data_IF_174952797209
#
_entry.id   IF_174952797209
#
_cell.length_a   1.000
_cell.length_b   1.000
_cell.length_c   1.000
_cell.angle_alpha   90.00
_cell.angle_beta   90.00
_cell.angle_gamma   90.00
#
_symmetry.space_group_name_H-M   'P 1'
#
loop_
_entity.id
_entity.type
_entity.pdbx_description
1 polymer ?
#
# COMPACT_ATOMS: atom_id res chain seq x y z
N UNK A 1 80.45 -25.40 30.88
CA UNK A 1 79.61 -24.32 31.82
C UNK A 1 78.34 -23.99 30.94
N UNK A 2 77.43 -23.94 31.56
CA UNK A 2 75.99 -23.55 30.88
C UNK A 2 76.21 -22.18 30.24
N UNK A 3 75.46 -21.71 29.30
CA UNK A 3 75.21 -20.81 29.17
C UNK A 3 73.15 -20.68 28.94
N UNK A 4 72.69 -20.12 29.37
CA UNK A 4 70.98 -19.64 29.27
C UNK A 4 70.30 -19.20 28.14
N UNK A 5 69.58 -19.60 27.92
CA UNK A 5 68.73 -19.44 27.07
C UNK A 5 67.44 -18.50 27.41
N UNK A 6 67.29 -17.18 26.94
CA UNK A 6 66.73 -16.04 27.60
C UNK A 6 65.13 -16.44 26.52
N UNK A 7 63.94 -16.34 27.20
CA UNK A 7 62.90 -17.22 26.14
C UNK A 7 62.30 -15.21 25.71
N UNK A 8 62.52 -15.28 24.95
CA UNK A 8 61.77 -13.70 23.83
C UNK A 8 60.13 -13.94 23.89
N UNK A 9 59.57 -12.98 25.12
CA UNK A 9 57.86 -12.84 25.59
C UNK A 9 57.33 -12.35 24.42
N UNK A 10 57.09 -12.83 23.15
CA UNK A 10 56.33 -11.79 21.96
C UNK A 10 54.85 -11.62 22.64
N UNK A 11 54.68 -11.03 23.28
CA UNK A 11 53.22 -10.14 23.51
C UNK A 11 52.37 -9.54 21.74
N UNK A 12 51.57 -10.96 21.89
CA UNK A 12 50.90 -10.59 20.37
C UNK A 12 49.90 -9.62 20.96
N UNK A 13 49.91 -8.04 20.57
CA UNK A 13 48.83 -7.61 21.00
C UNK A 13 47.26 -7.70 19.75
N UNK A 14 46.81 -8.70 20.07
CA UNK A 14 45.18 -9.08 19.31
C UNK A 14 44.40 -7.57 19.69
N UNK A 15 44.97 -6.38 18.75
CA UNK A 15 43.78 -5.39 18.38
C UNK A 15 42.29 -6.23 18.39
N UNK A 16 42.01 -6.67 18.84
CA UNK A 16 40.02 -6.68 18.79
C UNK A 16 39.91 -5.08 18.32
N UNK A 17 39.90 -5.07 17.07
CA UNK A 17 38.93 -3.83 16.35
C UNK A 17 37.39 -4.23 16.84
N UNK A 18 37.07 -3.24 17.46
CA UNK A 18 35.64 -3.42 18.17
C UNK A 18 34.52 -3.03 17.09
N UNK A 19 34.27 -4.38 16.71
CA UNK A 19 33.21 -3.97 15.74
C UNK A 19 31.65 -3.88 16.64
N UNK A 20 31.78 -2.44 16.78
CA UNK A 20 30.38 -2.17 17.60
C UNK A 20 29.17 -2.48 16.34
N UNK A 21 28.44 -3.42 17.00
CA UNK A 21 27.65 -4.09 16.31
C UNK A 21 26.18 -3.01 15.88
N UNK A 22 26.77 -2.29 15.00
CA UNK A 22 25.59 -1.14 14.41
C UNK A 22 24.85 -2.28 13.54
N UNK A 23 23.57 -1.83 13.78
CA UNK A 23 23.07 -2.26 12.42
C UNK A 23 23.14 -1.69 10.67
N UNK A 24 23.15 -1.90 10.19
CA UNK A 24 22.95 -1.34 8.81
C UNK A 24 21.45 -1.21 8.56
N UNK A 25 20.95 -0.24 7.62
CA UNK A 25 19.88 0.08 7.22
C UNK A 25 20.03 0.54 5.72
N UNK A 26 19.63 -0.42 4.75
CA UNK A 26 19.20 -0.06 3.51
C UNK A 26 18.42 0.84 2.97
N UNK A 27 18.30 1.63 2.10
CA UNK A 27 17.28 2.33 1.56
C UNK A 27 16.97 1.67 0.22
N UNK A 28 15.33 1.38 0.16
CA UNK A 28 15.04 0.54 -1.10
C UNK A 28 14.50 1.41 -2.30
N UNK A 29 13.70 2.50 -1.72
CA UNK A 29 13.38 3.28 -3.31
C UNK A 29 14.73 3.69 -3.94
N UNK A 30 14.48 2.84 -5.63
CA UNK A 30 15.29 2.95 -6.35
C UNK A 30 14.98 3.51 -8.06
N UNK A 31 15.34 4.18 -8.40
CA UNK A 31 15.23 4.56 -9.97
C UNK A 31 16.30 3.75 -10.67
N UNK A 32 15.60 3.12 -11.56
CA UNK A 32 16.17 2.24 -12.73
C UNK A 32 15.68 2.60 -14.39
N UNK A 33 16.75 2.72 -14.88
CA UNK A 33 15.89 3.13 -16.47
C UNK A 33 16.02 1.90 -17.07
N UNK A 34 16.24 0.62 -16.56
CA UNK A 34 15.51 -0.62 -17.37
C UNK A 34 13.80 -0.89 -16.26
N UNK A 35 13.49 -0.38 -15.54
CA UNK A 35 12.09 -0.63 -15.13
C UNK A 35 10.98 -0.02 -15.63
N UNK A 36 10.17 -0.69 -16.22
CA UNK A 36 9.09 -0.50 -17.23
C UNK A 36 7.98 0.49 -16.15
N UNK A 37 7.57 0.60 -15.25
CA UNK A 37 7.02 1.47 -14.86
C UNK A 37 7.87 3.14 -14.62
N UNK A 38 9.15 3.16 -15.08
CA UNK A 38 9.57 4.72 -15.20
C UNK A 38 9.02 5.15 -17.28
N UNK A 39 8.48 4.32 -17.76
CA UNK A 39 8.55 5.08 -18.78
C UNK A 39 6.92 4.95 -19.10
N UNK A 40 6.84 5.76 -20.67
CA UNK A 40 5.27 6.41 -21.12
C UNK A 40 5.71 6.03 -22.68
N UNK A 41 4.99 5.32 -23.13
CA UNK A 41 4.47 4.37 -22.72
C UNK A 41 4.99 3.25 -21.62
N UNK A 42 3.89 2.43 -20.76
CA UNK A 42 4.97 1.85 -20.16
C UNK A 42 5.45 0.22 -21.02
N UNK A 43 6.82 0.29 -21.92
CA UNK A 43 7.60 0.22 -22.08
C UNK A 43 8.83 0.37 -22.29
N UNK A 44 10.05 -0.10 -21.70
CA UNK A 44 11.11 0.23 -21.70
C UNK A 44 11.36 0.48 -22.85
N UNK A 45 12.54 1.45 -23.74
CA UNK A 45 12.99 2.00 -24.39
C UNK A 45 13.69 0.79 -25.89
N UNK A 46 12.90 1.05 -26.96
CA UNK A 46 13.62 0.05 -27.86
C UNK A 46 14.64 0.29 -28.57
N UNK A 47 15.81 -0.61 -29.36
CA UNK A 47 16.67 0.02 -30.44
C UNK A 47 15.94 1.23 -31.59
N UNK A 48 16.65 1.87 -31.62
CA UNK A 48 16.00 3.34 -32.22
C UNK A 48 15.24 3.92 -32.20
N UNK A 49 14.54 4.06 -30.87
CA UNK A 49 13.42 4.98 -30.59
C UNK A 49 13.90 5.73 -29.98
N UNK A 50 13.64 7.08 -30.15
CA UNK A 50 13.38 8.09 -29.39
C UNK A 50 13.22 8.43 -28.25
N UNK A 51 14.40 9.00 -27.36
CA UNK A 51 14.33 8.87 -25.50
C UNK A 51 13.80 10.20 -25.13
N UNK A 52 12.91 10.43 -24.42
CA UNK A 52 12.57 12.40 -24.07
C UNK A 52 12.57 11.78 -22.56
N UNK A 53 13.93 12.67 -21.96
CA UNK A 53 13.54 12.87 -20.52
C UNK A 53 12.49 14.53 -20.46
N UNK A 54 11.82 14.71 -19.33
CA UNK A 54 10.98 15.92 -19.33
C UNK A 54 12.26 16.98 -18.69
N UNK A 55 11.82 17.97 -19.16
CA UNK A 55 12.58 19.25 -18.94
C UNK A 55 12.94 19.46 -17.58
N UNK A 56 11.83 18.90 -16.58
CA UNK A 56 12.32 19.49 -15.11
C UNK A 56 11.93 17.50 -14.71
N UNK A 57 13.07 16.63 -14.81
CA UNK A 57 13.31 15.70 -14.41
C UNK A 57 13.61 15.02 -12.91
N UNK A 58 14.64 16.52 -12.46
CA UNK A 58 14.40 16.60 -10.81
C UNK A 58 15.12 15.58 -10.32
N UNK A 59 15.91 14.93 -10.73
CA UNK A 59 16.29 13.35 -10.15
C UNK A 59 17.83 12.82 -10.78
N UNK A 60 18.61 12.05 -10.04
CA UNK A 60 19.59 11.29 -11.00
C UNK A 60 19.36 10.15 -11.60
N UNK A 61 19.33 10.05 -12.68
CA UNK A 61 18.99 8.65 -13.50
C UNK A 61 20.62 7.99 -14.00
N UNK A 62 20.71 6.63 -13.92
CA UNK A 62 21.60 5.98 -14.16
C UNK A 62 21.39 4.92 -15.54
N UNK A 63 22.33 5.48 -16.52
CA UNK A 63 22.10 5.09 -18.01
C UNK A 63 22.54 3.64 -18.17
N UNK A 64 21.98 2.60 -18.71
CA UNK A 64 22.51 0.99 -18.73
C UNK A 64 23.73 1.37 -19.06
N UNK A 65 24.37 -0.12 -18.77
CA UNK A 65 25.70 -0.70 -19.17
C UNK A 65 25.08 -1.16 -20.48
N UNK A 66 26.23 -1.33 -21.40
CA UNK A 66 25.95 -1.84 -22.85
C UNK A 66 26.29 -0.81 -23.84
N UNK A 67 25.24 -0.97 -25.12
CA UNK A 67 25.21 -0.28 -26.36
C UNK A 67 23.57 0.53 -26.52
N UNK A 68 23.48 1.45 -26.03
CA UNK A 68 22.45 2.14 -26.66
C UNK A 68 22.29 2.57 -27.99
N UNK A 69 21.45 1.93 -28.86
CA UNK A 69 20.90 2.49 -30.21
C UNK A 69 19.59 3.27 -29.95
N UNK A 70 19.41 4.77 -30.74
CA UNK A 70 18.23 5.72 -30.33
C UNK A 70 18.53 6.09 -31.96
N UNK A 71 17.49 6.58 -32.21
CA UNK A 71 16.97 7.77 -33.50
C UNK A 71 17.01 9.52 -32.98
N UNK A 72 17.16 9.42 -31.60
CA UNK A 72 17.62 10.98 -30.84
C UNK A 72 17.01 10.71 -29.48
N UNK A 73 17.83 11.35 -28.62
CA UNK A 73 17.97 11.56 -26.98
C UNK A 73 17.89 13.27 -26.58
N UNK A 74 16.49 13.33 -26.79
CA UNK A 74 16.10 14.79 -26.02
C UNK A 74 16.51 14.51 -23.70
N UNK A 75 17.52 15.63 -23.39
CA UNK A 75 17.90 16.14 -22.26
C UNK A 75 17.04 16.47 -21.76
N UNK A 76 17.56 16.31 -20.04
CA UNK A 76 16.15 17.20 -19.34
C UNK A 76 17.34 18.81 -18.81
N UNK A 77 16.56 19.39 -18.54
CA UNK A 77 17.07 21.27 -18.33
C UNK A 77 17.40 20.85 -16.83
N UNK A 78 16.48 20.63 -15.97
CA UNK A 78 16.82 20.24 -14.79
C UNK A 78 17.05 18.67 -13.92
N UNK A 79 18.22 17.83 -13.78
CA UNK A 79 18.20 16.82 -13.49
C UNK A 79 19.43 16.07 -13.98
N UNK A 80 19.89 15.13 -13.58
CA UNK A 80 21.64 14.57 -14.25
C UNK A 80 21.07 13.26 -14.67
N UNK A 81 21.63 12.80 -15.33
CA UNK A 81 22.14 11.45 -16.20
C UNK A 81 23.24 10.95 -15.68
N UNK A 82 23.17 9.99 -15.38
CA UNK A 82 25.00 9.11 -15.05
C UNK A 82 25.19 8.27 -15.98
N UNK A 83 26.47 8.50 -16.40
CA UNK A 83 27.23 8.01 -17.83
C UNK A 83 27.66 6.35 -17.09
N UNK A 84 27.70 5.28 -16.89
CA UNK A 84 28.49 4.21 -16.90
C UNK A 84 29.95 4.25 -17.45
N UNK A 85 31.45 4.80 -16.86
CA UNK A 85 32.27 5.27 -17.06
C UNK A 85 33.21 4.39 -18.20
N UNK A 86 32.99 3.01 -18.21
CA UNK A 86 33.78 2.12 -19.09
C UNK A 86 33.15 1.42 -19.36
N UNK A 87 31.33 1.37 -19.78
CA UNK A 87 30.92 0.53 -20.37
C UNK A 87 29.34 0.73 -21.54
N UNK A 88 29.53 2.55 -21.50
CA UNK A 88 28.56 2.57 -21.68
C UNK A 88 28.87 3.01 -23.67
N UNK A 89 27.88 3.29 -24.67
CA UNK A 89 27.95 3.54 -25.81
C UNK A 89 26.92 3.53 -26.34
N UNK A 90 26.78 5.33 -27.01
CA UNK A 90 25.42 5.45 -27.54
C UNK A 90 25.65 5.51 -29.38
N UNK A 91 24.86 5.05 -29.87
CA UNK A 91 24.51 4.66 -31.02
C UNK A 91 23.58 5.59 -31.76
N UNK A 92 23.70 6.93 -32.43
CA UNK A 92 22.64 7.84 -32.53
C UNK A 92 22.30 7.53 -33.99
N UNK A 93 21.12 7.46 -35.04
CA UNK A 93 20.57 6.50 -36.21
C UNK A 93 19.51 7.02 -36.71
N UNK A 94 19.67 7.91 -37.59
CA UNK A 94 18.37 8.23 -37.96
C UNK A 94 17.89 7.58 -38.76
N UNK A 95 16.52 7.94 -38.55
CA UNK A 95 15.32 7.18 -38.96
C UNK A 95 14.38 8.22 -39.71
N UNK A 96 13.72 7.47 -40.55
CA UNK A 96 12.57 8.14 -41.39
C UNK A 96 11.30 8.81 -40.44
N UNK A 97 10.61 9.53 -40.59
CA UNK A 97 9.69 10.25 -40.25
C UNK A 97 8.30 9.43 -39.34
N UNK A 98 8.19 8.54 -40.75
CA UNK A 98 7.24 7.31 -39.99
C UNK A 98 7.53 6.28 -39.28
N UNK A 99 8.64 6.07 -38.62
CA UNK A 99 9.02 4.89 -38.24
C UNK A 99 9.46 5.59 -36.44
N UNK A 100 9.70 6.96 -36.36
CA UNK A 100 9.82 7.25 -35.11
C UNK A 100 8.65 6.85 -33.93
N UNK A 101 9.32 5.86 -32.69
CA UNK A 101 8.22 5.91 -31.89
C UNK A 101 9.01 6.22 -30.85
N UNK A 102 8.28 6.73 -29.42
CA UNK A 102 9.17 7.81 -28.34
C UNK A 102 8.71 6.99 -27.36
N UNK A 103 9.46 7.36 -26.77
CA UNK A 103 9.63 6.64 -24.99
C UNK A 103 10.21 8.14 -24.16
N UNK A 104 9.12 8.55 -23.32
CA UNK A 104 9.23 9.43 -22.49
C UNK A 104 9.53 8.25 -20.94
N UNK A 105 10.58 9.16 -20.43
CA UNK A 105 10.82 9.25 -19.05
C UNK A 105 9.76 9.77 -18.25
N UNK A 106 9.18 9.11 -17.38
CA UNK A 106 8.64 9.75 -15.78
C UNK A 106 9.13 10.22 -14.97
N UNK A 107 9.36 11.88 -14.27
CA UNK A 107 10.02 12.08 -13.31
C UNK A 107 10.12 11.40 -11.86
N UNK A 108 10.52 10.86 -11.10
CA UNK A 108 10.46 10.00 -9.89
C UNK A 108 9.91 10.92 -8.80
N UNK A 109 8.33 10.68 -8.65
CA UNK A 109 8.49 11.39 -7.51
C UNK A 109 9.16 11.41 -6.08
N UNK A 110 9.32 12.24 -5.45
CA UNK A 110 10.09 12.10 -3.89
C UNK A 110 9.47 11.12 -3.25
N UNK A 111 10.65 10.30 -2.25
CA UNK A 111 10.16 9.75 -1.43
C UNK A 111 10.43 10.30 0.32
N UNK A 112 9.85 10.10 1.33
CA UNK A 112 10.15 10.67 2.44
C UNK A 112 11.07 9.79 3.23
N UNK A 113 11.96 10.35 3.62
CA UNK A 113 13.07 9.62 4.63
C UNK A 113 12.65 8.77 5.65
N UNK A 114 11.43 9.29 6.98
CA UNK A 114 11.18 9.09 7.96
C UNK A 114 9.38 8.09 7.83
N UNK A 115 9.62 7.62 6.21
CA UNK A 115 8.48 6.15 5.88
C UNK A 115 9.37 5.22 6.12
N UNK A 116 9.41 4.24 7.76
CA UNK A 116 9.84 2.88 7.43
C UNK A 116 9.56 1.88 6.36
N UNK A 117 8.46 2.40 5.89
CA UNK A 117 8.52 0.83 4.41
C UNK A 117 9.54 1.18 3.53
N UNK A 118 10.47 2.39 3.35
CA UNK A 118 11.33 3.13 2.54
C UNK A 118 13.08 2.41 2.95
N UNK A 119 12.83 1.48 4.11
CA UNK A 119 14.24 1.03 4.38
C UNK A 119 14.00 -0.78 4.90
N UNK A 120 15.12 -1.13 4.84
CA UNK A 120 15.09 -2.70 4.90
C UNK A 120 16.92 -2.41 6.06
N UNK A 121 16.12 -3.59 6.75
CA UNK A 121 17.60 -3.77 8.03
C UNK A 121 18.68 -5.08 6.91
N UNK A 122 19.49 -4.66 6.85
CA UNK A 122 20.86 -5.63 6.27
C UNK A 122 21.93 -6.42 6.83
N UNK A 123 21.58 -7.38 6.72
CA UNK A 123 22.56 -8.59 7.54
C UNK A 123 23.34 -8.95 6.72
N UNK A 124 24.88 -8.18 6.70
CA UNK A 124 26.25 -8.14 6.09
C UNK A 124 26.31 -9.41 5.82
N UNK A 125 26.51 -10.54 6.98
CA UNK A 125 26.99 -11.85 6.90
C UNK A 125 26.22 -12.75 6.09
N UNK A 126 24.95 -12.72 5.68
CA UNK A 126 24.05 -12.89 4.84
C UNK A 126 24.18 -12.68 3.62
N UNK A 127 24.60 -10.81 3.24
CA UNK A 127 24.08 -10.27 2.43
C UNK A 127 22.34 -9.96 2.28
N UNK A 128 22.08 -10.05 3.15
CA UNK A 128 20.28 -10.39 3.10
C UNK A 128 19.32 -8.85 3.31
N UNK A 129 18.58 -8.23 2.73
CA UNK A 129 17.72 -7.21 3.10
C UNK A 129 16.79 -8.27 3.65
N UNK A 130 15.84 -7.46 4.84
CA UNK A 130 15.27 -7.69 5.71
C UNK A 130 14.19 -6.73 6.02
N UNK A 131 13.16 -6.80 5.31
CA UNK A 131 11.73 -5.79 5.63
C UNK A 131 11.50 -6.14 6.91
N UNK A 132 10.77 -4.73 7.86
CA UNK A 132 10.18 -4.58 9.16
C UNK A 132 9.02 -5.57 9.37
N UNK A 133 9.43 -5.97 9.75
CA UNK A 133 7.76 -6.88 10.29
C UNK A 133 7.22 -6.26 11.26
N UNK A 134 5.91 -6.96 10.98
CA UNK A 134 4.29 -6.20 12.02
C UNK A 134 4.97 -6.09 13.53
N UNK A 135 5.66 -6.80 14.22
CA UNK A 135 6.62 -6.37 15.75
C UNK A 135 7.26 -4.99 15.57
N UNK A 136 7.94 -5.15 14.53
CA UNK A 136 9.24 -3.61 14.28
C UNK A 136 8.39 -2.51 14.78
N UNK A 137 8.88 -1.86 16.17
CA UNK A 137 8.46 -0.38 16.39
C UNK A 137 8.43 0.25 15.15
N UNK A 138 7.65 1.21 14.69
CA UNK A 138 8.07 2.21 13.27
C UNK A 138 8.74 3.14 13.56
N UNK A 139 9.50 3.50 15.08
CA UNK A 139 10.55 4.34 15.51
C UNK A 139 11.89 3.60 15.13
N UNK A 140 11.83 2.20 15.20
CA UNK A 140 13.34 0.99 14.64
C UNK A 140 13.20 0.67 13.22
N UNK A 141 12.00 1.23 12.12
CA UNK A 141 12.12 0.97 11.33
C UNK A 141 12.92 1.45 9.95
N UNK A 142 12.99 2.97 10.58
CA UNK A 142 14.16 3.94 9.99
C UNK A 142 15.57 3.83 10.37
N UNK A 143 16.43 4.87 10.56
CA UNK A 143 17.95 4.55 10.46
C UNK A 143 18.15 4.59 11.61
N UNK A 144 18.09 4.43 12.99
CA UNK A 144 18.76 4.86 14.32
C UNK A 144 19.77 5.34 14.60
N UNK A 145 20.01 6.50 15.84
CA UNK A 145 21.09 6.52 16.07
C UNK A 145 22.34 6.49 16.05
N UNK A 146 22.58 5.49 16.49
CA UNK A 146 23.57 3.89 16.31
C UNK A 146 23.90 3.15 15.09
N UNK A 147 23.20 3.24 14.38
CA UNK A 147 23.03 2.56 13.19
C UNK A 147 23.83 3.27 11.74
N UNK A 148 23.80 2.38 10.45
CA UNK A 148 24.63 2.92 9.11
C UNK A 148 23.45 3.16 8.49
N UNK A 149 23.25 4.17 7.75
CA UNK A 149 22.19 4.46 7.44
C UNK A 149 23.19 4.37 5.26
N UNK A 150 22.38 3.12 4.22
CA UNK A 150 23.27 2.96 3.25
C UNK A 150 22.61 3.41 2.20
N UNK A 151 22.90 4.34 0.93
CA UNK A 151 22.26 4.31 -0.20
C UNK A 151 23.07 3.54 -1.41
N UNK A 152 22.59 2.43 -1.74
CA UNK A 152 23.13 2.25 -2.95
C UNK A 152 23.32 2.31 -4.07
N UNK A 153 24.34 2.41 -5.19
CA UNK A 153 24.40 3.10 -6.22
C UNK A 153 25.14 2.29 -7.35
N UNK A 154 25.03 0.46 -7.32
CA UNK A 154 25.70 0.36 -7.85
C UNK A 154 25.02 0.01 -9.72
N UNK A 155 23.67 -0.16 -8.75
CA UNK A 155 23.14 -0.88 -10.79
C UNK A 155 21.45 0.00 -10.81
N UNK A 156 21.37 0.77 -9.69
CA UNK A 156 19.85 2.26 -10.08
C UNK A 156 20.28 2.76 -8.72
N UNK A 157 20.12 4.06 -8.85
CA UNK A 157 20.23 5.11 -8.88
C UNK A 157 19.14 5.46 -7.30
N UNK A 158 19.48 5.78 -5.98
CA UNK A 158 17.94 5.79 -5.10
C UNK A 158 17.28 6.73 -5.27
N UNK A 159 15.83 6.43 -5.14
CA UNK A 159 14.61 7.47 -5.51
C UNK A 159 14.83 9.16 -5.08
N UNK A 160 14.44 10.00 -5.71
CA UNK A 160 14.84 11.39 -4.87
C UNK A 160 14.14 11.21 -3.70
N UNK A 161 14.89 11.58 -2.43
CA UNK A 161 14.71 11.46 -0.88
C UNK A 161 14.16 13.01 0.00
N UNK A 162 12.73 12.60 0.07
CA UNK A 162 12.69 14.03 0.60
C UNK A 162 12.95 14.29 2.56
N UNK A 163 13.83 14.98 2.67
CA UNK A 163 14.55 15.37 4.33
C UNK A 163 13.24 16.00 5.20
N UNK A 164 12.35 16.17 4.66
CA UNK A 164 11.39 16.93 5.18
C UNK A 164 11.49 18.15 6.12
N UNK A 165 12.36 18.62 6.10
CA UNK A 165 12.93 20.08 6.71
C UNK A 165 13.04 19.63 8.05
N UNK A 166 13.85 18.64 8.73
CA UNK A 166 14.04 18.41 10.17
C UNK A 166 15.31 18.66 10.55
N UNK A 167 15.38 19.80 11.58
CA UNK A 167 16.67 20.56 12.00
C UNK A 167 17.86 19.58 11.99
N UNK A 168 17.78 18.39 12.27
CA UNK A 168 18.74 17.13 12.72
C UNK A 168 18.32 15.99 12.92
N UNK A 169 19.07 14.92 11.83
CA UNK A 169 18.90 13.54 11.83
C UNK A 169 20.06 13.04 12.20
N UNK A 170 20.16 12.38 13.05
CA UNK A 170 20.99 11.55 14.16
C UNK A 170 21.48 10.04 13.68
N UNK A 171 22.74 9.72 13.30
CA UNK A 171 22.80 8.52 12.72
C UNK A 171 24.41 7.82 12.85
N UNK A 172 24.44 6.57 13.02
CA UNK A 172 25.90 6.06 13.86
C UNK A 172 26.34 6.65 12.31
N UNK A 173 26.30 6.29 11.01
CA UNK A 173 27.49 6.24 10.02
C UNK A 173 26.86 6.63 8.52
N UNK A 174 26.70 7.27 7.63
CA UNK A 174 26.11 6.99 6.59
C UNK A 174 27.33 6.65 5.34
N UNK A 175 26.61 6.20 4.39
CA UNK A 175 27.27 5.17 2.97
C UNK A 175 26.67 5.91 2.01
N UNK A 176 27.11 5.88 0.67
CA UNK A 176 26.00 6.09 -0.64
C UNK A 176 27.06 6.05 -1.38
N UNK A 177 26.96 4.12 -2.35
CA UNK A 177 27.53 3.72 -2.63
C UNK A 177 28.62 3.64 -2.22
N UNK A 178 30.38 3.48 -3.02
CA UNK A 178 31.22 3.18 -2.55
C UNK A 178 32.39 4.29 -2.54
N UNK A 179 31.59 5.16 -2.87
CA UNK A 179 32.15 7.20 -2.96
C UNK A 179 32.52 7.60 -2.01
N UNK A 180 31.03 7.66 -1.13
CA UNK A 180 31.16 8.71 0.22
C UNK A 180 30.60 8.01 1.26
N UNK A 181 31.85 7.91 2.13
CA UNK A 181 31.58 7.20 3.53
C UNK A 181 31.89 8.66 4.17
N UNK A 182 30.95 8.23 5.50
CA UNK A 182 31.27 9.31 6.50
C UNK A 182 30.29 10.57 6.38
N UNK A 183 29.89 11.19 8.06
CA UNK A 183 28.85 11.83 8.04
C UNK A 183 29.43 13.15 7.61
N UNK A 184 30.70 13.64 7.44
CA UNK A 184 31.37 14.87 6.73
C UNK A 184 31.13 15.09 5.24
N UNK A 185 31.86 13.74 4.85
CA UNK A 185 31.68 13.54 3.64
C UNK A 185 30.25 13.56 2.77
N UNK A 186 29.51 12.96 3.41
CA UNK A 186 27.73 12.97 3.54
C UNK A 186 27.53 14.15 3.11
N UNK A 187 27.52 15.18 4.24
CA UNK A 187 26.84 16.52 4.45
C UNK A 187 27.85 17.09 3.38
N UNK A 188 28.79 17.22 3.32
CA UNK A 188 29.96 17.93 2.06
C UNK A 188 28.88 17.74 0.60
N UNK A 189 28.67 16.35 0.41
CA UNK A 189 27.55 15.85 -0.84
C UNK A 189 26.21 16.33 -1.05
N UNK A 190 25.49 16.63 0.25
CA UNK A 190 24.57 16.89 -0.18
C UNK A 190 23.86 18.29 -0.31
N UNK A 191 25.27 19.30 0.17
CA UNK A 191 25.25 20.15 0.05
C UNK A 191 25.84 20.80 -1.77
N UNK A 192 25.91 19.73 -2.41
CA UNK A 192 26.64 19.55 -3.72
C UNK A 192 25.00 19.70 -4.58
N UNK A 193 25.21 19.93 -6.40
CA UNK A 193 24.78 19.83 -7.12
C UNK A 193 23.79 18.25 -6.97
N UNK A 194 24.64 17.63 -7.47
CA UNK A 194 24.22 16.25 -7.28
C UNK A 194 23.23 16.23 -5.85
N UNK A 195 24.11 16.64 -4.88
CA UNK A 195 23.53 16.08 -3.74
C UNK A 195 21.81 16.69 -3.79
N UNK A 196 21.44 17.66 -4.15
CA UNK A 196 20.11 18.56 -3.93
C UNK A 196 19.18 18.21 -5.00
N UNK A 197 20.14 17.16 -6.06
CA UNK A 197 18.99 16.28 -7.27
C UNK A 197 18.53 14.50 -6.46
N UNK A 198 19.46 14.94 -5.56
CA UNK A 198 18.91 13.52 -4.51
C UNK A 198 18.09 13.76 -3.00
N UNK A 199 18.58 14.83 -2.62
CA UNK A 199 17.97 14.81 -0.92
C UNK A 199 17.55 15.98 -1.36
N UNK A 200 16.54 16.43 -1.25
CA UNK A 200 15.33 17.29 -0.91
C UNK A 200 15.16 17.69 0.26
N UNK A 201 14.67 19.03 0.74
CA UNK A 201 14.94 19.74 1.74
C UNK A 201 15.46 19.46 2.49
N UNK A 202 16.79 19.46 2.34
CA UNK A 202 18.03 19.20 2.74
C UNK A 202 18.75 20.35 3.53
N UNK A 203 18.30 21.58 3.17
CA UNK A 203 19.50 22.45 3.25
C UNK A 203 20.01 22.86 4.57
N UNK A 204 18.73 22.87 5.36
CA UNK A 204 18.67 23.22 7.10
C UNK A 204 18.96 21.69 7.55
N UNK A 205 18.82 21.02 6.78
CA UNK A 205 19.04 19.13 7.56
C UNK A 205 20.21 19.08 8.04
N UNK A 206 21.20 19.06 9.45
CA UNK A 206 22.23 19.12 10.16
C UNK A 206 21.96 17.70 10.37
N UNK A 207 22.85 16.72 9.43
CA UNK A 207 23.25 15.46 9.60
C UNK A 207 24.37 15.14 10.48
N UNK A 208 24.08 14.36 12.15
CA UNK A 208 25.29 14.43 12.88
C UNK A 208 25.17 12.88 13.76
N UNK A 209 26.42 12.90 13.94
CA UNK A 209 26.60 11.45 14.78
C UNK A 209 25.80 11.27 16.22
N UNK A 210 24.79 10.60 15.98
CA UNK A 210 24.06 10.70 16.99
C UNK A 210 24.84 10.15 18.73
N UNK A 211 23.88 10.71 19.95
CA UNK A 211 24.67 10.57 21.20
C UNK A 211 25.14 9.65 21.35
N UNK A 212 25.29 8.17 20.63
CA UNK A 212 25.29 7.05 22.05
C UNK A 212 25.93 5.94 20.48
N UNK A 213 26.78 5.31 21.16
CA UNK A 213 27.34 3.78 19.94
C UNK A 213 26.57 2.64 20.34
N UNK A 214 25.53 2.75 20.80
CA UNK A 214 24.99 1.13 21.23
C UNK A 214 23.41 1.06 21.54
N UNK A 215 22.67 0.16 21.01
CA UNK A 215 21.41 -0.32 21.09
C UNK A 215 20.92 -0.40 22.52
N UNK A 216 21.60 -0.93 23.29
CA UNK A 216 22.09 -1.32 24.88
C UNK A 216 21.88 -0.42 25.36
N UNK A 217 22.44 1.04 25.19
CA UNK A 217 22.40 2.14 25.95
C UNK A 217 21.60 3.27 25.56
N UNK A 218 20.68 3.76 24.20
CA UNK A 218 20.39 4.36 24.06
C UNK A 218 19.05 4.02 22.91
N UNK A 219 17.69 4.69 23.04
CA UNK A 219 16.56 4.74 22.28
C UNK A 219 16.62 4.49 20.76
N UNK A 220 16.86 3.82 19.75
CA UNK A 220 16.75 3.92 18.43
C UNK A 220 16.43 5.88 18.17
N UNK A 221 15.39 6.09 18.21
CA UNK A 221 14.89 7.76 18.07
C UNK A 221 15.48 8.49 19.33
N UNK A 222 15.22 9.99 19.42
CA UNK A 222 14.71 10.93 19.78
C UNK A 222 12.97 11.33 19.68
N UNK A 223 12.66 11.77 20.57
CA UNK A 223 11.04 11.69 21.10
C UNK A 223 10.70 12.39 19.61
N UNK A 224 11.56 13.67 19.73
CA UNK A 224 10.79 14.89 18.27
C UNK A 224 11.26 13.71 16.76
N UNK A 225 11.52 13.28 16.55
CA UNK A 225 11.41 12.51 15.45
C UNK A 225 10.40 11.42 15.22
N UNK A 226 9.47 11.23 16.18
CA UNK A 226 7.86 10.50 16.19
C UNK A 226 7.33 10.86 15.59
N UNK A 227 7.57 12.44 15.84
CA UNK A 227 6.13 13.41 14.61
C UNK A 227 6.02 13.05 13.22
N UNK A 228 7.46 13.15 12.96
CA UNK A 228 7.89 12.96 11.31
C UNK A 228 7.69 11.61 10.70
N UNK A 229 7.86 10.37 11.53
CA UNK A 229 7.72 9.07 11.65
C UNK A 229 6.02 9.06 11.17
N UNK A 230 5.43 8.91 12.49
CA UNK A 230 4.05 9.04 12.52
C UNK A 230 3.28 9.82 11.57
N UNK A 231 4.22 10.82 11.21
CA UNK A 231 2.93 11.61 9.71
C UNK A 231 3.11 11.22 8.60
N UNK A 232 4.29 9.92 8.61
CA UNK A 232 4.44 9.09 7.22
C UNK A 232 3.68 7.62 7.14
N UNK A 233 3.09 7.24 8.60
CA UNK A 233 2.54 6.09 8.30
C UNK A 233 1.28 6.24 8.33
N UNK A 234 0.50 4.92 7.85
CA UNK A 234 -1.10 4.96 7.43
C UNK A 234 -1.30 4.35 8.75
N UNK A 235 -1.80 4.07 9.49
CA UNK A 235 -2.55 3.36 10.80
C UNK A 235 -3.84 2.69 9.71
N UNK A 236 -3.82 1.34 9.59
CA UNK A 236 -5.00 0.49 9.12
C UNK A 236 -5.70 0.63 10.46
N UNK A 237 -7.27 -0.19 10.52
CA UNK A 237 -7.71 -0.39 11.71
C UNK A 237 -7.84 -1.18 12.39
N UNK A 238 -7.60 -1.70 13.39
CA UNK A 238 -7.00 -3.15 14.07
C UNK A 238 -8.20 -4.02 14.10
N UNK A 239 -7.78 -5.20 13.86
CA UNK A 239 -9.04 -6.08 14.23
C UNK A 239 -9.24 -6.71 14.98
N UNK A 240 -9.20 -5.85 16.63
CA UNK A 240 -9.56 -6.63 17.92
C UNK A 240 -9.66 -5.65 18.83
N UNK A 241 -10.55 -5.86 19.83
CA UNK A 241 -11.51 -5.67 20.63
C UNK A 241 -9.91 -4.80 21.60
N UNK A 242 -9.78 -3.18 21.81
CA UNK A 242 -8.51 -2.69 23.01
C UNK A 242 -7.55 -3.03 22.31
N UNK A 243 -7.21 -2.54 21.28
CA UNK A 243 -5.96 -3.11 20.78
C UNK A 243 -4.82 -2.30 21.51
N UNK A 244 -3.51 -2.34 21.67
CA UNK A 244 -2.27 -2.16 22.59
C UNK A 244 -1.30 -1.07 21.79
N UNK A 245 -0.72 -0.15 21.99
CA UNK A 245 0.15 0.54 21.14
C UNK A 245 1.51 0.30 22.14
N UNK A 246 2.40 -0.12 21.33
CA UNK A 246 3.65 -0.24 22.32
C UNK A 246 4.20 1.08 21.98
N UNK A 247 5.39 0.71 22.57
CA UNK A 247 6.72 2.48 22.53
C UNK A 247 7.48 2.04 21.34
N UNK A 248 7.15 3.39 20.68
CA UNK A 248 7.75 3.41 19.21
C UNK A 248 6.91 2.82 18.32
N UNK A 249 5.32 2.60 18.33
CA UNK A 249 4.52 2.45 17.45
C UNK A 249 4.02 3.77 17.49
N UNK A 250 3.66 3.84 16.07
CA UNK A 250 2.39 5.36 15.83
C UNK A 250 1.20 4.67 15.83
N UNK A 251 0.91 3.01 14.95
CA UNK A 251 -0.17 2.83 15.30
C UNK A 251 -0.48 1.53 16.25
N UNK A 252 -1.59 1.42 17.06
CA UNK A 252 -2.25 0.80 17.69
C UNK A 252 -2.32 -0.49 17.00
N UNK A 253 -2.08 -1.77 17.51
CA UNK A 253 -1.56 -3.44 17.18
C UNK A 253 -2.72 -4.30 17.74
N UNK A 254 -2.80 -5.08 16.93
CA UNK A 254 -3.42 -6.76 17.56
C UNK A 254 -2.52 -7.34 17.91
N UNK A 255 -1.94 -7.70 19.41
CA UNK A 255 -0.61 -8.81 19.79
C UNK A 255 -0.73 -8.45 21.39
N UNK A 256 0.57 -9.30 21.79
CA UNK A 256 0.58 -8.97 22.97
C UNK A 256 2.11 -8.29 22.82
N UNK A 257 2.58 -7.40 24.52
CA UNK A 257 3.45 -6.47 24.51
C UNK A 257 4.13 -7.20 26.15
N UNK A 258 5.59 -7.94 26.10
CA UNK A 258 6.01 -7.96 27.13
C UNK A 258 7.10 -7.07 27.64
N UNK A 259 7.04 -6.24 28.76
CA UNK A 259 7.82 -5.05 29.29
C UNK A 259 8.66 -4.91 30.56
N UNK A 260 9.75 -5.31 30.29
CA UNK A 260 10.66 -5.44 31.71
C UNK A 260 11.88 -4.15 31.98
N UNK A 261 12.05 -3.54 33.31
CA UNK A 261 13.31 -2.63 33.49
C UNK A 261 14.07 -3.33 33.42
N UNK A 262 15.54 -2.52 33.00
CA UNK A 262 16.31 -3.10 33.00
C UNK A 262 17.44 -3.40 33.93
N UNK A 263 17.35 -2.26 34.75
CA UNK A 263 17.30 -2.43 36.28
C UNK A 263 16.80 -3.90 37.31
N UNK A 264 16.05 -4.71 36.89
CA UNK A 264 15.41 -6.25 37.47
C UNK A 264 16.36 -6.80 36.93
N UNK A 265 16.92 -6.82 35.74
CA UNK A 265 18.24 -7.86 35.72
C UNK A 265 19.40 -8.07 36.90
N UNK A 266 19.63 -9.53 36.75
CA UNK A 266 20.94 -9.69 38.10
C UNK A 266 22.34 -9.24 36.54
N UNK A 267 23.17 -8.49 37.26
CA UNK A 267 24.96 -8.51 36.97
C UNK A 267 24.17 -7.58 35.48
N UNK A 268 25.28 -7.76 35.02
CA UNK A 268 25.18 -7.22 33.30
C UNK A 268 24.43 -7.30 32.36
N UNK A 269 23.33 -7.04 32.50
CA UNK A 269 22.31 -7.34 31.25
C UNK A 269 22.82 -6.89 29.61
N UNK A 270 22.57 -8.06 28.84
CA UNK A 270 22.96 -8.12 27.55
C UNK A 270 22.37 -8.51 26.61
N UNK A 271 21.56 -7.79 25.73
CA UNK A 271 20.04 -7.84 24.89
C UNK A 271 20.61 -9.09 23.62
N UNK A 272 22.07 -9.60 23.39
CA UNK A 272 21.93 -10.66 22.42
C UNK A 272 21.64 -11.91 23.64
N UNK A 273 22.25 -11.82 24.85
CA UNK A 273 22.11 -13.22 25.48
C UNK A 273 20.59 -13.62 25.87
N UNK A 274 19.92 -12.14 26.04
CA UNK A 274 18.32 -12.45 26.18
C UNK A 274 17.68 -13.08 25.05
N UNK A 275 18.04 -11.93 24.13
CA UNK A 275 17.25 -12.68 22.72
C UNK A 275 17.47 -13.98 22.24
N UNK A 276 18.59 -14.71 22.26
CA UNK A 276 18.68 -16.15 22.49
C UNK A 276 18.39 -16.28 23.23
N UNK A 277 18.22 -16.41 24.01
CA UNK A 277 17.03 -16.99 25.30
C UNK A 277 15.49 -17.14 24.82
N UNK A 278 14.84 -16.03 24.16
CA UNK A 278 13.60 -15.85 23.95
C UNK A 278 13.57 -16.48 22.70
N UNK A 279 14.36 -16.52 21.83
CA UNK A 279 14.64 -16.83 20.34
C UNK A 279 14.17 -18.92 20.88
N UNK A 280 14.97 -19.12 21.46
CA UNK A 280 15.42 -20.74 21.76
C UNK A 280 13.65 -20.93 22.70
N UNK A 281 13.33 -20.31 23.23
CA UNK A 281 12.02 -20.57 24.00
C UNK A 281 10.62 -20.59 23.00
N UNK A 282 10.97 -19.08 22.24
CA UNK A 282 9.89 -19.44 20.95
C UNK A 282 9.86 -20.61 20.36
N UNK A 283 11.53 -21.04 19.96
CA UNK A 283 11.24 -22.38 18.79
C UNK A 283 11.36 -23.23 19.49
N UNK A 284 10.59 -23.83 20.99
CA UNK A 284 10.47 -24.39 21.68
C UNK A 284 8.74 -24.23 22.22
N UNK A 285 7.96 -23.68 21.70
CA UNK A 285 6.42 -23.09 22.27
C UNK A 285 5.74 -24.63 21.55
N UNK A 286 4.02 -24.53 21.90
CA UNK A 286 2.92 -25.18 21.07
C UNK A 286 2.25 -24.31 19.52
N UNK A 287 3.05 -23.39 19.77
CA UNK A 287 2.54 -22.17 18.76
C UNK A 287 4.16 -22.08 17.56
N UNK A 288 3.59 -22.40 16.17
CA UNK A 288 5.05 -22.06 15.26
C UNK A 288 5.13 -21.08 15.01
N UNK A 289 6.51 -20.76 14.82
CA UNK A 289 7.54 -19.76 14.62
C UNK A 289 6.83 -18.94 13.20
N UNK A 290 6.81 -19.67 12.19
CA UNK A 290 5.99 -19.37 10.98
C UNK A 290 4.15 -18.54 10.98
N UNK A 291 3.83 -18.55 12.31
CA UNK A 291 2.29 -18.01 12.67
C UNK A 291 2.26 -16.80 13.49
N UNK A 292 3.32 -16.34 13.59
CA UNK A 292 3.33 -15.25 14.97
C UNK A 292 4.88 -14.44 14.18
N UNK A 293 4.90 -12.98 14.14
CA UNK A 293 5.79 -12.52 14.10
C UNK A 293 6.69 -11.70 15.15
N UNK A 294 7.59 -11.59 15.52
CA UNK A 294 7.69 -11.15 17.07
C UNK A 294 9.22 -9.99 17.09
N UNK A 295 9.33 -8.95 17.91
CA UNK A 295 10.66 -8.37 17.37
C UNK A 295 10.98 -8.00 19.52
N UNK A 296 12.54 -7.84 19.57
CA UNK A 296 13.18 -7.29 20.99
C UNK A 296 13.61 -6.29 20.97
N UNK A 297 13.32 -5.29 21.83
CA UNK A 297 14.18 -3.47 21.74
C UNK A 297 14.17 -3.21 22.95
N UNK A 298 15.04 -1.92 23.11
CA UNK A 298 15.31 -1.12 24.28
C UNK A 298 14.26 -0.08 24.20
N UNK A 299 13.37 0.08 24.75
CA UNK A 299 12.76 1.63 25.51
C UNK A 299 12.85 2.52 26.39
N UNK A 300 12.87 3.67 26.20
CA UNK A 300 12.97 4.75 27.14
C UNK A 300 11.74 5.89 27.35
N UNK A 301 10.72 5.52 26.31
CA UNK A 301 9.72 6.06 26.95
C UNK A 301 8.62 6.99 28.23
N UNK A 302 9.63 5.94 28.94
CA UNK A 302 8.77 6.32 30.85
C UNK A 302 10.43 6.29 31.49
N UNK A 303 11.20 6.95 30.85
CA UNK A 303 12.29 7.66 31.69
C UNK A 303 13.60 7.10 32.67
N UNK A 304 13.26 5.28 31.99
CA UNK A 304 14.23 4.18 32.56
C UNK A 304 13.60 3.19 31.23
N UNK A 305 14.95 2.58 31.08
CA UNK A 305 15.69 1.24 30.12
C UNK A 305 14.83 0.44 30.37
N UNK A 306 13.72 -0.11 29.54
CA UNK A 306 13.14 -1.49 29.74
C UNK A 306 13.28 -2.22 27.87
N UNK A 307 13.44 -3.11 28.32
CA UNK A 307 13.30 -4.37 27.69
C UNK A 307 12.31 -4.82 27.72
N UNK A 308 11.55 -4.07 25.65
CA UNK A 308 10.09 -4.67 25.18
C UNK A 308 10.12 -5.77 24.04
N UNK A 309 9.34 -7.06 24.40
CA UNK A 309 9.49 -7.69 23.49
C UNK A 309 7.74 -7.63 22.84
N UNK A 310 7.73 -8.32 21.59
CA UNK A 310 6.37 -7.26 20.87
C UNK A 310 6.28 -8.70 20.05
N UNK A 311 5.28 -9.48 20.17
CA UNK A 311 4.57 -10.44 19.16
C UNK A 311 2.97 -10.17 18.56
N UNK A 312 2.72 -10.37 17.55
CA UNK A 312 1.86 -10.23 17.10
C UNK A 312 1.55 -11.37 15.78
N UNK A 313 0.49 -11.60 15.57
CA UNK A 313 -0.38 -12.29 14.52
C UNK A 313 0.00 -12.16 13.13
N UNK A 314 0.59 -13.58 12.54
CA UNK A 314 0.46 -13.10 11.03
C UNK A 314 -0.33 -13.69 10.28
N UNK A 315 -0.49 -12.32 9.26
CA UNK A 315 -2.26 -12.21 9.13
C UNK A 315 -3.21 -12.03 9.45
N UNK A 316 -4.10 -12.46 9.27
CA UNK A 316 -5.36 -11.98 10.46
C UNK A 316 -5.23 -12.51 11.95
N UNK A 317 -5.58 -11.92 13.01
CA UNK A 317 -5.49 -11.97 14.01
C UNK A 317 -6.34 -12.71 14.86
N UNK A 318 -6.19 -14.15 15.31
CA UNK A 318 -6.27 -15.28 16.09
C UNK A 318 -5.70 -15.49 17.15
N UNK A 319 -5.44 -14.48 17.99
CA UNK A 319 -4.52 -14.55 19.10
C UNK A 319 -3.39 -15.43 19.65
N UNK A 320 -2.97 -16.04 18.26
CA UNK A 320 -1.76 -16.95 18.66
C UNK A 320 -0.14 -16.50 19.16
N UNK A 321 0.21 -14.85 18.94
CA UNK A 321 0.70 -13.92 19.86
C UNK A 321 0.18 -13.93 21.23
N UNK A 322 -1.15 -13.84 21.87
CA UNK A 322 -1.56 -13.93 23.21
C UNK A 322 -1.21 -15.61 24.05
N UNK A 323 -1.26 -16.62 22.74
CA UNK A 323 -1.02 -17.90 22.97
C UNK A 323 0.74 -18.20 23.22
N UNK A 324 1.55 -17.61 22.10
CA UNK A 324 2.85 -17.41 22.52
C UNK A 324 3.28 -16.74 23.69
N UNK A 325 2.66 -15.77 23.84
CA UNK A 325 2.88 -14.73 25.33
C UNK A 325 2.73 -15.66 26.89
N UNK A 326 1.28 -16.24 26.46
CA UNK A 326 1.44 -16.62 27.98
C UNK A 326 2.19 -18.05 27.68
N UNK A 327 3.05 -19.21 26.80
CA UNK A 327 3.62 -20.00 27.03
C UNK A 327 5.28 -19.32 27.23
N UNK A 328 5.50 -17.89 27.03
CA UNK A 328 6.42 -17.53 27.61
C UNK A 328 6.34 -17.11 29.30
N UNK A 329 5.05 -16.92 29.61
CA UNK A 329 4.92 -16.08 31.11
C UNK A 329 5.37 -17.13 32.29
N UNK A 330 5.65 -18.50 32.45
CA UNK A 330 6.24 -19.07 32.99
C UNK A 330 8.04 -18.87 33.40
N UNK A 331 8.20 -18.54 31.95
CA UNK A 331 9.74 -18.01 31.82
C UNK A 331 9.63 -16.90 32.61
N UNK A 332 9.43 -15.68 32.24
CA UNK A 332 9.21 -14.58 32.94
C UNK A 332 9.44 -14.68 34.59
N UNK A 333 8.28 -15.41 34.91
CA UNK A 333 7.93 -15.31 36.52
C UNK A 333 9.27 -16.21 36.98
N UNK A 334 9.68 -16.92 36.52
CA UNK A 334 11.18 -17.54 37.15
C UNK A 334 12.47 -16.46 37.16
N UNK A 335 12.41 -15.78 35.95
CA UNK A 335 13.78 -14.84 35.88
C UNK A 335 13.30 -13.92 36.69
N UNK A 336 11.94 -13.11 36.77
CA UNK A 336 12.11 -11.53 37.50
C UNK A 336 10.99 -12.34 38.54
N UNK A 337 10.88 -11.85 39.88
CA UNK A 337 10.02 -11.73 40.96
C UNK A 337 8.94 -10.73 40.82
N UNK A 338 9.27 -9.67 40.28
CA UNK A 338 8.38 -8.45 40.11
C UNK A 338 8.83 -7.39 39.44
N UNK A 339 8.30 -6.10 39.10
CA UNK A 339 8.73 -5.63 38.38
C UNK A 339 8.48 -5.57 36.74
N UNK A 340 8.30 -6.86 35.82
CA UNK A 340 7.50 -6.90 34.66
C UNK A 340 6.28 -6.36 34.83
N UNK A 341 5.72 -6.15 33.14
CA UNK A 341 4.56 -6.41 33.02
C UNK A 341 4.39 -6.50 31.47
N UNK A 342 3.08 -7.46 31.34
CA UNK A 342 2.48 -8.50 30.05
C UNK A 342 0.99 -7.34 29.86
N UNK A 343 1.16 -7.37 28.52
CA UNK A 343 -0.35 -6.69 28.14
C UNK A 343 -0.53 -7.00 26.71
N UNK A 344 -1.61 -7.35 26.58
CA UNK A 344 -2.29 -8.17 25.71
C UNK A 344 -3.55 -7.24 24.86
N UNK A 345 -3.39 -7.53 23.79
CA UNK A 345 -4.84 -6.74 22.99
C UNK A 345 -5.87 -7.93 23.49
N UNK A 346 -7.26 -7.08 23.53
CA UNK A 346 -8.76 -8.04 23.40
C UNK A 346 -8.75 -8.78 22.38
N UNK A 347 -9.68 -9.37 22.27
CA UNK A 347 -10.47 -10.75 21.25
C UNK A 347 -10.52 -10.02 20.09
N UNK A 348 -10.54 -10.98 18.59
CA UNK A 348 -10.42 -11.08 17.36
C UNK A 348 -11.69 -10.17 17.38
N UNK A 349 -11.81 -8.66 16.55
CA UNK A 349 -13.43 -8.41 16.33
C UNK A 349 -13.09 -7.41 14.73
N UNK A 350 -13.34 -8.15 13.63
CA UNK A 350 -13.97 -7.64 12.15
C UNK A 350 -14.86 -6.57 12.12
N UNK A 351 -14.78 -5.03 12.32
CA UNK A 351 -15.64 -3.98 12.30
C UNK A 351 -16.23 -4.67 10.79
N UNK A 352 -17.80 -4.60 10.40
CA UNK A 352 -18.48 -4.88 9.53
C UNK A 352 -18.25 -3.85 8.81
N UNK A 353 -18.09 -3.83 7.40
CA UNK A 353 -17.77 -3.32 6.41
C UNK A 353 -19.34 -2.83 6.19
N UNK A 354 -19.17 -1.79 5.71
CA UNK A 354 -20.91 -1.07 5.13
C UNK A 354 -21.53 -2.38 4.26
N UNK A 355 -21.23 -2.83 3.01
CA UNK A 355 -21.18 -4.02 2.42
C UNK A 355 -22.11 -4.89 3.38
N UNK A 356 -21.86 -6.12 4.43
CA UNK A 356 -22.26 -6.42 4.98
C UNK A 356 -23.34 -6.04 5.53
N UNK A 357 -22.98 -4.45 6.41
CA UNK A 357 -24.36 -4.08 6.91
C UNK A 357 -25.37 -3.89 6.22
N UNK A 358 -25.39 -3.57 4.90
CA UNK A 358 -26.14 -3.02 4.02
C UNK A 358 -26.86 -4.51 3.53
N UNK A 359 -25.87 -5.55 3.47
CA UNK A 359 -26.59 -6.71 2.93
C UNK A 359 -27.52 -7.62 4.49
N UNK A 360 -27.30 -7.68 5.49
CA UNK A 360 -28.04 -7.79 6.43
C UNK A 360 -29.11 -6.93 6.68
N UNK A 361 -29.38 -5.89 6.29
CA UNK A 361 -30.43 -4.80 6.30
C UNK A 361 -31.02 -5.53 5.65
N UNK A 362 -31.00 -5.36 4.38
CA UNK A 362 -31.53 -5.97 3.25
C UNK A 362 -32.42 -7.18 2.91
N UNK A 363 -31.60 -7.89 3.97
CA UNK A 363 -32.15 -9.30 4.31
C UNK A 363 -32.71 -9.54 4.86
N UNK A 364 -32.75 -8.72 5.98
CA UNK A 364 -34.17 -8.37 7.15
C UNK A 364 -35.52 -7.85 6.51
N UNK A 365 -35.30 -6.86 5.57
CA UNK A 365 -36.29 -6.29 4.35
C UNK A 365 -37.09 -7.26 4.01
N UNK A 366 -35.72 -7.83 3.62
CA UNK A 366 -37.10 -9.30 2.29
C UNK A 366 -37.30 -10.21 3.14
N UNK A 367 -37.07 -10.68 4.01
CA UNK A 367 -37.44 -11.62 5.18
C UNK A 367 -39.07 -11.19 5.43
N UNK A 368 -38.47 -10.10 6.00
CA UNK A 368 -40.19 -9.16 6.90
C UNK A 368 -41.09 -9.08 6.02
N UNK A 369 -40.93 -8.88 4.37
CA UNK A 369 -41.89 -8.18 3.71
C UNK A 369 -42.72 -9.61 2.75
N UNK A 370 -41.22 -10.99 2.82
CA UNK A 370 -41.99 -12.03 2.47
C UNK A 370 -42.79 -12.49 3.85
N UNK A 371 -42.86 -12.88 5.16
CA UNK A 371 -43.58 -12.66 6.07
C UNK A 371 -44.78 -12.03 5.89
N UNK A 372 -44.92 -10.87 6.10
CA UNK A 372 -46.25 -10.22 5.57
C UNK A 372 -46.77 -10.53 4.47
N UNK A 373 -46.53 -10.91 3.21
CA UNK A 373 -46.71 -11.14 1.60
C UNK A 373 -47.74 -12.35 1.95
N UNK A 374 -46.82 -13.35 3.21
CA UNK A 374 -47.01 -14.67 3.03
C UNK A 374 -48.72 -14.85 3.99
N UNK A 375 -48.77 -13.36 4.94
CA UNK A 375 -49.82 -13.45 6.15
C UNK A 375 -51.01 -12.54 5.33
N UNK A 376 -50.88 -11.70 4.26
CA UNK A 376 -51.96 -10.99 3.54
C UNK A 376 -52.27 -11.92 2.99
N UNK A 377 -51.63 -13.01 2.22
CA UNK A 377 -52.22 -14.11 1.16
C UNK A 377 -53.07 -15.27 2.25
N UNK A 378 -52.43 -15.37 3.05
CA UNK A 378 -53.21 -16.13 4.02
C UNK A 378 -54.71 -15.90 4.56
N UNK A 379 -54.69 -14.46 5.12
CA UNK A 379 -55.97 -13.67 5.19
C UNK A 379 -56.91 -13.15 4.33
N UNK A 380 -56.31 -12.63 3.02
CA UNK A 380 -56.95 -11.35 2.52
C UNK A 380 -57.49 -12.05 0.95
N UNK A 381 -56.50 -12.92 0.76
CA UNK A 381 -56.59 -13.52 -1.10
C UNK A 381 -57.31 -14.84 -1.53
N UNK A 382 -58.85 -15.11 -1.22
CA UNK A 382 -59.31 -15.83 -1.67
C UNK A 382 -59.07 -16.72 -3.09
N UNK A 383 -57.95 -15.66 -3.86
CA UNK A 383 -58.04 -15.79 -5.43
C UNK A 383 -56.33 -16.90 -5.27
N UNK A 384 -55.31 -16.83 -4.90
CA UNK A 384 -54.40 -17.48 -5.08
C UNK A 384 -54.50 -18.60 -4.14
N UNK A 385 -55.15 -18.92 -2.62
CA UNK A 385 -54.76 -19.78 -1.92
C UNK A 385 -55.65 -20.72 -3.02
N UNK A 386 -56.31 -20.95 -3.64
CA UNK A 386 -57.39 -21.50 -4.39
C UNK A 386 -56.27 -22.31 -5.83
N UNK A 387 -56.06 -21.11 -6.09
CA UNK A 387 -54.74 -21.24 -7.47
C UNK A 387 -53.67 -22.41 -7.27
N UNK A 388 -52.91 -21.93 -6.14
CA UNK A 388 -51.57 -22.70 -5.75
C UNK A 388 -52.10 -24.27 -5.26
N UNK A 389 -53.19 -24.47 -4.36
CA UNK A 389 -53.91 -25.90 -4.12
C UNK A 389 -54.24 -26.38 -5.30
N UNK A 390 -54.90 -25.80 -6.50
CA UNK A 390 -54.97 -25.99 -7.65
C UNK A 390 -54.23 -26.55 -8.36
N UNK A 391 -53.00 -26.00 -8.34
CA UNK A 391 -51.93 -26.42 -9.17
C UNK A 391 -51.10 -27.44 -8.67
N UNK A 392 -51.23 -27.36 -7.42
CA UNK A 392 -50.28 -28.95 -7.04
C UNK A 392 -51.18 -29.80 -6.61
N UNK A 393 -52.40 -29.64 -6.30
CA UNK A 393 -53.34 -31.25 -6.53
C UNK A 393 -52.81 -31.67 -8.22
N UNK A 394 -53.41 -31.14 -9.03
CA UNK A 394 -53.07 -31.23 -10.34
C UNK A 394 -51.49 -31.81 -11.17
N UNK A 395 -51.22 -32.63 -10.51
CA UNK A 395 -50.37 -33.30 -11.12
C UNK A 395 -50.40 -34.02 -11.72
N UNK A 396 -51.11 -34.29 -11.93
CA UNK A 396 -52.02 -34.98 -13.20
C UNK A 396 -51.63 -34.90 -14.95
N UNK A 397 -51.62 -33.44 -14.78
CA UNK A 397 -51.57 -33.34 -16.15
C UNK A 397 -50.25 -33.32 -16.72
N UNK A 398 -49.24 -33.84 -16.75
CA UNK A 398 -48.51 -35.33 -17.87
C UNK A 398 -49.14 -36.22 -17.95
N UNK A 399 -49.85 -36.51 -18.17
CA UNK A 399 -50.57 -38.47 -17.80
C UNK A 399 -51.53 -38.41 -18.96
N UNK A 400 -51.93 -37.42 -19.91
CA UNK A 400 -52.39 -37.72 -21.00
C UNK A 400 -52.50 -37.93 -22.62
N UNK A 401 -52.13 -38.75 -23.28
CA UNK A 401 -51.64 -38.98 -24.13
C UNK A 401 -51.80 -37.89 -25.46
N UNK A 402 -50.78 -37.83 -26.20
CA UNK A 402 -50.80 -36.68 -27.43
C UNK A 402 -51.65 -36.97 -28.68
N UNK A 403 -52.80 -37.22 -28.57
CA UNK A 403 -54.16 -36.90 -29.65
C UNK A 403 -54.07 -36.03 -30.79
N UNK A 404 -52.70 -36.37 -31.78
CA UNK A 404 -52.54 -35.52 -33.02
C UNK A 404 -54.36 -35.41 -33.78
N UNK A 405 -54.64 -34.36 -33.98
CA UNK A 405 -55.54 -34.16 -34.95
C UNK A 405 -54.89 -34.21 -36.18
N UNK A 406 -54.96 -35.41 -37.17
CA UNK A 406 -55.47 -35.47 -38.58
C UNK A 406 -56.53 -34.59 -39.09
N UNK A 407 -56.12 -33.37 -40.28
CA UNK A 407 -56.30 -33.08 -41.00
C UNK A 407 -56.79 -33.80 -41.98
N UNK A 408 -58.44 -34.53 -42.27
CA UNK A 408 -59.05 -34.91 -43.88
C UNK A 408 -59.98 -34.02 -44.53
N UNK A 409 -59.91 -34.19 -45.63
CA UNK A 409 -60.79 -33.32 -46.46
C UNK A 409 -61.86 -33.61 -47.18
N UNK A 410 -62.39 -32.31 -47.40
CA UNK A 410 -63.96 -32.78 -48.18
C UNK A 410 -65.13 -32.71 -47.67
N UNK A 411 -66.30 -31.87 -47.02
CA UNK A 411 -66.89 -31.56 -47.74
C UNK A 411 -68.22 -33.06 -48.22
N UNK A 412 -69.54 -32.57 -47.51
CA UNK A 412 -70.17 -31.43 -48.19
C UNK A 412 -71.36 -30.73 -47.29
N UNK A 413 -72.07 -29.46 -47.40
CA UNK A 413 -73.11 -28.87 -46.78
C UNK A 413 -73.52 -29.38 -45.10
N UNK A 414 -73.25 -27.87 -44.35
CA UNK A 414 -73.99 -26.36 -44.84
C UNK A 414 -72.54 -25.56 -44.80
N UNK A 415 -72.46 -24.30 -45.21
CA UNK A 415 -71.60 -23.38 -45.19
C UNK A 415 -72.34 -21.93 -44.77
N UNK A 416 -72.53 -21.67 -43.28
CA UNK A 416 -72.78 -20.35 -42.48
C UNK A 416 -71.86 -19.71 -42.25
N UNK A 417 -71.47 -19.28 -43.52
CA UNK A 417 -70.61 -17.66 -43.81
C UNK A 417 -71.17 -16.98 -43.99
N UNK A 418 -71.02 -15.95 -42.57
CA UNK A 418 -71.69 -14.72 -42.02
C UNK A 418 -70.48 -13.37 -43.13
N UNK A 419 -71.81 -13.03 -43.77
CA UNK A 419 -71.08 -11.99 -45.23
C UNK A 419 -72.17 -11.03 -45.19
N UNK A 420 -71.79 -10.25 -45.91
CA UNK A 420 -72.33 -8.89 -46.78
C UNK A 420 -72.55 -7.64 -45.18
N UNK A 421 -72.00 -6.76 -44.86
CA UNK A 421 -70.89 -5.67 -45.74
C UNK A 421 -71.94 -4.89 -45.92
N UNK A 422 -70.69 -3.59 -45.68
CA UNK A 422 -71.20 -2.15 -45.54
C UNK A 422 -72.22 -1.15 -46.63
N UNK A 423 -73.05 -0.06 -46.02
CA UNK A 423 -73.43 0.70 -47.25
C UNK A 423 -73.48 2.28 -46.65
N UNK A 424 -73.54 3.49 -47.85
CA UNK A 424 -72.78 4.76 -47.22
C UNK A 424 -73.42 5.61 -46.99
N UNK A 425 -73.32 6.87 -46.58
CA UNK A 425 -74.11 8.62 -46.63
C UNK A 425 -74.42 8.61 -45.45
N UNK A 426 -74.37 10.01 -44.43
CA UNK A 426 -73.10 10.61 -45.56
C UNK A 426 -74.22 12.22 -44.88
N UNK A 427 -73.32 13.12 -44.09
CA UNK A 427 -74.02 14.95 -43.32
C UNK A 427 -72.47 15.43 -42.73
N UNK A 428 -72.25 16.05 -42.96
CA UNK A 428 -71.62 16.99 -43.76
C UNK A 428 -71.60 18.82 -43.60
N UNK A 429 -70.03 18.79 -42.94
CA UNK A 429 -69.74 20.43 -42.93
C UNK A 429 -68.08 20.74 -42.20
N UNK A 430 -67.46 20.66 -43.20
CA UNK A 430 -66.83 22.05 -43.79
C UNK A 430 -65.74 22.73 -42.47
N UNK A 431 -64.62 23.05 -42.93
CA UNK A 431 -63.86 22.84 -43.80
C UNK A 431 -61.92 22.99 -43.15
N UNK A 432 -61.10 22.82 -43.50
CA UNK A 432 -60.53 23.46 -45.01
C UNK A 432 -58.83 22.01 -44.90
N UNK A 433 -58.56 21.76 -45.98
CA UNK A 433 -57.36 22.73 -46.48
C UNK A 433 -56.46 23.31 -45.81
N UNK A 434 -54.75 22.76 -46.65
CA UNK A 434 -54.29 22.72 -47.85
C UNK A 434 -53.16 21.54 -47.79
N UNK A 435 -52.43 20.97 -49.21
CA UNK A 435 -51.43 19.73 -49.17
C UNK A 435 -50.44 20.84 -50.19
N UNK A 436 -49.60 19.74 -51.16
CA UNK A 436 -49.16 18.36 -50.42
C UNK A 436 -47.72 18.30 -51.03
N UNK A 437 -46.72 17.25 -51.20
CA UNK A 437 -46.05 16.68 -51.69
C UNK A 437 -44.60 17.00 -50.77
N UNK A 438 -43.28 16.08 -51.24
CA UNK A 438 -43.14 14.92 -51.70
C UNK A 438 -41.77 14.22 -51.29
N UNK A 439 -41.77 12.94 -51.56
CA UNK A 439 -41.04 11.48 -51.72
C UNK A 439 -39.27 11.93 -51.49
N UNK A 440 -38.86 10.87 -50.59
CA UNK A 440 -38.94 9.69 -50.49
C UNK A 440 -38.12 8.90 -49.66
N UNK A 441 -38.44 7.84 -48.51
CA UNK A 441 -38.28 6.00 -48.74
C UNK A 441 -36.16 6.15 -48.56
N UNK A 442 -35.75 4.97 -47.95
CA UNK A 442 -36.47 4.20 -46.93
C UNK A 442 -34.88 3.39 -45.82
N UNK A 443 -35.23 2.19 -45.11
CA UNK A 443 -35.00 1.54 -44.45
C UNK A 443 -33.93 2.00 -43.29
N UNK A 444 -34.27 1.63 -41.65
CA UNK A 444 -33.96 0.40 -40.95
C UNK A 444 -32.68 0.87 -40.48
N UNK A 445 -32.78 0.71 -38.89
CA UNK A 445 -33.80 0.11 -38.07
C UNK A 445 -33.26 0.11 -36.58
N UNK A 446 -34.25 0.10 -35.40
CA UNK A 446 -33.84 0.04 -34.40
C UNK A 446 -33.96 1.19 -33.28
N UNK A 447 -34.77 1.66 -32.46
CA UNK A 447 -34.58 1.84 -31.57
C UNK A 447 -35.09 1.54 -30.23
N UNK A 448 -34.55 1.37 -29.15
CA UNK A 448 -35.19 0.69 -27.86
C UNK A 448 -34.41 0.91 -26.96
N UNK A 449 -34.84 2.67 -25.93
CA UNK A 449 -34.27 2.84 -24.94
C UNK A 449 -35.41 3.15 -24.24
N UNK A 450 -35.71 3.03 -22.91
CA UNK A 450 -36.97 3.24 -22.00
C UNK A 450 -36.73 5.05 -21.53
N UNK A 451 -37.41 6.20 -21.55
CA UNK A 451 -37.26 7.04 -20.90
C UNK A 451 -38.21 7.28 -19.59
N UNK A 452 -37.40 7.50 -18.64
CA UNK A 452 -37.78 7.54 -17.43
C UNK A 452 -37.86 8.65 -16.30
N UNK A 453 -38.94 9.73 -16.00
CA UNK A 453 -38.98 10.70 -16.05
C UNK A 453 -39.00 10.91 -14.61
N UNK A 454 -38.01 10.97 -14.18
CA UNK A 454 -37.49 11.53 -12.60
C UNK A 454 -36.26 12.09 -12.31
N UNK A 455 -35.81 12.08 -13.23
CA UNK A 455 -34.73 12.80 -13.08
C UNK A 455 -34.26 14.32 -14.67
N UNK A 456 -35.15 14.92 -13.87
CA UNK A 456 -34.78 16.85 -14.54
C UNK A 456 -35.73 17.70 -13.66
N UNK A 457 -34.12 18.38 -13.18
CA UNK A 457 -35.01 19.53 -12.28
C UNK A 457 -33.92 20.56 -13.02
N UNK A 458 -34.38 21.87 -13.41
CA UNK A 458 -33.55 23.03 -14.48
C UNK A 458 -32.29 23.47 -14.28
N UNK A 459 -31.23 23.40 -15.19
CA UNK A 459 -30.14 24.25 -14.77
C UNK A 459 -30.71 25.56 -15.09
N UNK A 460 -30.46 26.19 -13.76
CA UNK A 460 -30.59 27.93 -13.51
C UNK A 460 -29.78 28.76 -14.49
N UNK A 461 -29.97 29.90 -14.98
CA UNK A 461 -29.34 30.41 -16.16
C UNK A 461 -28.74 31.57 -16.17
N UNK A 462 -27.10 31.26 -15.53
CA UNK A 462 -26.51 32.64 -15.52
C UNK A 462 -26.06 33.12 -16.36
N UNK A 463 -26.38 34.70 -16.45
CA UNK A 463 -25.57 35.67 -16.80
C UNK A 463 -24.35 36.55 -16.94
N UNK A 464 -23.35 36.94 -16.95
CA UNK A 464 -22.39 37.74 -16.43
C UNK A 464 -22.82 39.00 -15.98
N UNK A 465 -22.40 39.49 -14.98
CA UNK A 465 -22.08 40.36 -13.95
C UNK A 465 -20.59 40.92 -13.89
N UNK A 466 -19.63 42.49 -13.51
CA UNK A 466 -18.65 42.72 -14.10
C UNK A 466 -18.28 42.72 -12.41
N UNK A 467 -16.97 42.21 -12.08
CA UNK A 467 -16.32 42.62 -11.07
C UNK A 467 -14.90 42.88 -11.30
N UNK A 468 -14.20 44.51 -11.21
CA UNK A 468 -14.30 45.46 -10.03
C UNK A 468 -12.90 45.13 -9.11
N UNK A 469 -12.09 45.75 -9.25
CA UNK A 469 -11.14 45.58 -8.26
C UNK A 469 -11.38 46.78 -7.13
N UNK A 470 -10.90 46.64 -5.48
CA UNK A 470 -10.67 47.42 -5.14
C UNK A 470 -9.97 46.94 -3.47
N UNK A 471 -9.18 47.56 -2.83
CA UNK A 471 -8.02 47.03 -2.04
C UNK A 471 -9.16 47.27 -0.29
N UNK A 472 -8.32 46.13 0.21
CA UNK A 472 -7.69 46.88 1.74
C UNK A 472 -6.82 45.64 2.64
N UNK A 473 -6.31 46.14 3.03
CA UNK A 473 -5.42 45.43 4.71
C UNK A 473 -5.76 44.96 5.37
N UNK A 474 -5.46 43.29 6.39
CA UNK A 474 -5.37 44.12 8.24
C UNK A 474 -4.44 43.31 8.48
N UNK A 475 -3.72 43.88 9.25
CA UNK A 475 -2.97 44.03 10.48
C UNK A 475 -2.62 42.12 10.94
N UNK A 476 -0.66 42.10 10.77
CA UNK A 476 -0.28 41.27 11.73
C UNK A 476 -0.57 41.25 13.28
N UNK A 477 -0.62 40.73 14.58
CA UNK A 477 -0.37 40.59 15.59
C UNK A 477 0.15 39.49 16.59
#
# INVERSE_FOLDING_TARGET
MKAASVPSVVVLLQLFAIHSIQGTKVWLPQVDFADVANWAPAAVPVDHQTIVFPSKLNALVSLPAGIMTVSSLILPQQGGLLIPAHSFSLNIVSQEPSSISVAIFKPPGRTPYYSGNNWAAYDEERSSRQAPNGAVPHSERVPCQYETAVFETEKSMPKPIDMQYHESIEVGNVRLGDTIEGLENFHNFIASELGQLLFYNAEDTLIRQGKCASAEKCPCQEPRQMDAICSNERCATPHCLSPIQPAGHCCPICGSVFRVNIAQFQGVFNLQSFTDKIRRKIASSEVDVADVEYHIGIDRSMGANAVQLIVVDKGEYGEKSIQMMNSLRPFFEKQFASGFLITHAGQPHTPLEGGQVFAFVLLTFIVTSAFFTVVYVYYYDDTLIPRLRAAVRNRHFFTTPFVFARFHPNSDVDGLSVDVNFSNDGQAADEACEQPATAADDENRHASSFNNPMYEKPAQKAEPAVEAFDDVELCVQ
#
